data_IF_618882467162
#
_entry.id   IF_618882467162
#
_cell.length_a   1.000
_cell.length_b   1.000
_cell.length_c   1.000
_cell.angle_alpha   90.00
_cell.angle_beta   90.00
_cell.angle_gamma   90.00
#
_symmetry.space_group_name_H-M   'P 1'
#
loop_
_entity.id
_entity.type
_entity.pdbx_description
1 polymer ?
#
# COMPACT_ATOMS: atom_id res chain seq x y z
N UNK A 1 35.04 -23.83 -2.14
CA UNK A 1 34.33 -24.94 -1.77
C UNK A 1 33.43 -25.47 -3.13
N UNK A 2 32.44 -24.44 -3.77
CA UNK A 2 31.35 -24.53 -4.15
C UNK A 2 31.71 -24.80 -5.67
N UNK A 3 32.72 -24.35 -6.24
CA UNK A 3 33.59 -24.46 -7.30
C UNK A 3 34.18 -26.22 -7.77
N UNK A 4 34.94 -26.83 -7.14
CA UNK A 4 35.21 -28.31 -6.71
C UNK A 4 33.40 -29.40 -7.04
N UNK A 5 32.66 -28.71 -5.90
CA UNK A 5 31.31 -29.56 -6.19
C UNK A 5 30.82 -29.46 -7.53
N UNK A 6 30.72 -28.03 -8.02
CA UNK A 6 30.04 -28.19 -9.73
C UNK A 6 30.89 -28.85 -10.50
N UNK A 7 32.32 -28.43 -10.57
CA UNK A 7 33.07 -29.60 -11.46
C UNK A 7 32.58 -31.27 -11.28
N UNK A 8 32.67 -31.79 -10.00
CA UNK A 8 32.76 -33.03 -9.44
C UNK A 8 30.78 -33.46 -10.44
N UNK A 9 30.10 -32.81 -9.99
CA UNK A 9 28.80 -32.60 -10.76
C UNK A 9 28.98 -32.59 -12.06
N UNK A 10 29.13 -31.82 -12.75
CA UNK A 10 29.33 -31.59 -14.11
C UNK A 10 29.62 -33.36 -14.62
N UNK A 11 30.82 -33.54 -14.08
CA UNK A 11 31.90 -34.91 -14.47
C UNK A 11 30.97 -35.89 -14.18
N UNK A 12 30.02 -36.25 -13.14
CA UNK A 12 29.31 -37.06 -13.16
C UNK A 12 27.95 -37.43 -13.84
N UNK A 13 27.52 -36.19 -14.61
CA UNK A 13 26.27 -35.75 -15.26
C UNK A 13 27.01 -36.31 -16.67
N UNK A 14 28.20 -35.86 -17.13
CA UNK A 14 28.77 -36.31 -17.97
C UNK A 14 28.73 -37.94 -18.16
N UNK A 15 29.66 -38.51 -17.30
CA UNK A 15 29.68 -40.13 -16.82
C UNK A 15 27.97 -40.50 -17.38
N UNK A 16 27.11 -40.41 -16.63
CA UNK A 16 25.81 -40.57 -16.66
C UNK A 16 25.58 -40.52 -18.24
N UNK A 17 25.70 -39.50 -19.01
CA UNK A 17 25.03 -39.24 -20.31
C UNK A 17 25.65 -40.52 -21.11
N UNK A 18 26.94 -40.01 -21.30
CA UNK A 18 27.88 -41.44 -21.62
C UNK A 18 27.52 -42.77 -21.79
N UNK A 19 27.45 -43.41 -21.18
CA UNK A 19 26.89 -44.59 -20.49
C UNK A 19 25.75 -44.80 -20.66
N UNK A 20 24.32 -44.00 -20.69
CA UNK A 20 23.49 -44.26 -21.11
C UNK A 20 22.56 -43.75 -22.47
N UNK A 21 23.44 -43.06 -23.08
CA UNK A 21 23.72 -42.88 -24.53
C UNK A 21 24.20 -44.49 -25.58
N UNK A 22 25.26 -45.01 -24.82
CA UNK A 22 26.27 -45.67 -24.89
C UNK A 22 24.95 -47.17 -24.93
N UNK A 23 24.64 -47.53 -23.65
CA UNK A 23 23.42 -48.39 -23.66
C UNK A 23 22.04 -48.37 -24.63
N UNK A 24 22.21 -47.37 -25.07
CA UNK A 24 20.14 -47.27 -25.95
C UNK A 24 21.04 -47.04 -27.47
N UNK A 25 22.54 -47.12 -27.74
CA UNK A 25 22.93 -47.04 -29.15
C UNK A 25 23.45 -48.69 -29.23
N UNK A 26 23.75 -49.54 -28.45
CA UNK A 26 23.91 -50.72 -28.19
C UNK A 26 22.11 -51.94 -28.25
N UNK A 27 21.17 -51.22 -28.30
CA UNK A 27 20.17 -51.75 -28.35
C UNK A 27 19.94 -51.61 -30.24
N UNK A 28 20.31 -50.64 -30.93
CA UNK A 28 20.48 -50.64 -32.18
C UNK A 28 21.18 -51.42 -32.98
N UNK A 29 22.37 -51.31 -32.41
CA UNK A 29 23.79 -52.14 -33.00
C UNK A 29 24.52 -53.04 -32.19
N UNK A 30 23.97 -54.64 -33.06
CA UNK A 30 24.28 -55.38 -32.44
C UNK A 30 26.15 -56.02 -32.41
N UNK A 31 26.64 -54.94 -32.99
CA UNK A 31 28.15 -54.78 -32.76
C UNK A 31 28.79 -54.63 -31.44
N UNK A 32 27.86 -53.70 -30.79
CA UNK A 32 28.18 -52.69 -29.73
C UNK A 32 28.58 -53.62 -28.51
N UNK A 33 27.77 -54.99 -28.77
CA UNK A 33 27.54 -55.60 -27.80
C UNK A 33 29.23 -56.89 -27.47
N UNK A 34 29.80 -56.49 -28.26
CA UNK A 34 31.30 -57.81 -28.34
C UNK A 34 30.79 -59.04 -28.03
N UNK A 35 29.79 -59.81 -28.63
CA UNK A 35 29.28 -60.45 -28.97
C UNK A 35 28.77 -61.16 -27.00
N UNK A 36 29.00 -60.51 -26.48
CA UNK A 36 28.06 -60.61 -24.93
C UNK A 36 27.53 -59.43 -24.22
N UNK A 37 26.54 -59.29 -24.02
CA UNK A 37 25.80 -58.14 -23.00
C UNK A 37 27.15 -57.80 -22.19
N UNK A 38 27.26 -58.76 -21.15
CA UNK A 38 28.56 -58.15 -20.33
C UNK A 38 29.44 -57.26 -20.56
N UNK A 39 30.59 -57.86 -21.78
CA UNK A 39 31.31 -56.87 -22.54
C UNK A 39 30.70 -55.24 -22.94
N UNK A 40 29.39 -55.51 -23.47
CA UNK A 40 29.41 -54.28 -23.39
C UNK A 40 28.53 -53.23 -22.68
N UNK A 41 28.30 -53.67 -21.42
CA UNK A 41 28.13 -52.89 -20.14
C UNK A 41 29.31 -52.33 -20.04
N UNK A 42 30.22 -52.87 -19.59
CA UNK A 42 32.02 -52.66 -19.29
C UNK A 42 32.03 -51.59 -20.46
N UNK A 43 32.11 -51.68 -21.55
CA UNK A 43 32.09 -51.08 -22.83
C UNK A 43 31.29 -49.57 -22.18
N UNK A 44 30.22 -49.46 -22.01
CA UNK A 44 28.98 -48.32 -21.87
C UNK A 44 29.92 -47.36 -20.42
N UNK A 45 30.71 -48.49 -19.36
CA UNK A 45 31.44 -47.36 -18.30
C UNK A 45 32.09 -47.27 -18.72
N UNK A 46 33.35 -47.74 -19.41
CA UNK A 46 34.58 -46.86 -19.93
C UNK A 46 34.34 -45.82 -20.74
N UNK A 47 33.26 -46.03 -21.68
CA UNK A 47 32.74 -44.42 -22.82
C UNK A 47 32.41 -43.44 -21.29
N UNK A 48 31.73 -44.16 -20.44
CA UNK A 48 30.94 -43.12 -19.58
C UNK A 48 32.05 -42.18 -18.91
N UNK A 49 32.90 -43.14 -18.28
CA UNK A 49 34.51 -42.61 -17.64
C UNK A 49 35.10 -41.47 -18.48
N UNK A 50 35.35 -42.26 -19.69
CA UNK A 50 35.96 -41.06 -21.01
C UNK A 50 35.40 -39.82 -21.25
N UNK A 51 34.04 -39.68 -21.11
CA UNK A 51 33.12 -38.73 -21.78
C UNK A 51 33.25 -37.61 -20.27
N UNK A 52 32.97 -38.11 -18.84
CA UNK A 52 32.92 -37.88 -17.64
C UNK A 52 33.87 -36.83 -17.83
N UNK A 53 35.53 -37.35 -17.95
CA UNK A 53 36.41 -36.53 -17.61
C UNK A 53 37.20 -35.77 -18.81
N UNK A 54 36.02 -36.12 -19.80
CA UNK A 54 36.23 -34.56 -21.11
C UNK A 54 35.24 -33.86 -20.51
N UNK A 55 34.05 -34.24 -19.95
CA UNK A 55 33.46 -32.59 -19.13
C UNK A 55 33.94 -32.11 -18.16
N UNK A 56 34.48 -32.95 -17.40
CA UNK A 56 35.33 -32.31 -16.39
C UNK A 56 36.57 -31.17 -16.38
N UNK A 57 37.12 -31.95 -17.79
CA UNK A 57 37.95 -30.74 -18.49
C UNK A 57 37.43 -29.24 -19.06
N UNK A 58 36.22 -29.58 -19.92
CA UNK A 58 35.45 -28.69 -20.41
C UNK A 58 34.91 -27.37 -19.50
N UNK A 59 34.34 -27.85 -18.18
CA UNK A 59 33.67 -27.12 -17.29
C UNK A 59 33.96 -25.82 -17.12
N UNK A 60 35.12 -25.41 -16.73
CA UNK A 60 35.89 -24.28 -16.65
C UNK A 60 35.88 -23.10 -17.78
N UNK A 61 36.27 -23.78 -18.82
CA UNK A 61 35.75 -22.80 -20.29
C UNK A 61 33.93 -22.54 -20.72
N UNK A 62 33.48 -23.21 -19.88
CA UNK A 62 32.01 -23.22 -19.92
C UNK A 62 31.11 -22.10 -19.13
N UNK A 63 31.77 -22.66 -18.01
CA UNK A 63 31.26 -21.47 -16.93
C UNK A 63 31.87 -20.33 -16.78
N UNK A 64 33.26 -20.17 -17.13
CA UNK A 64 33.32 -18.92 -17.69
C UNK A 64 32.38 -17.89 -19.20
N UNK A 65 32.06 -19.40 -19.92
CA UNK A 65 31.24 -18.64 -20.69
C UNK A 65 29.85 -18.00 -20.69
N UNK A 66 29.40 -19.17 -19.33
CA UNK A 66 28.21 -18.66 -18.97
C UNK A 66 27.84 -17.17 -17.85
N UNK A 67 29.35 -16.92 -17.20
CA UNK A 67 29.41 -16.27 -16.74
C UNK A 67 29.00 -14.81 -17.25
N UNK A 68 30.11 -14.75 -18.75
CA UNK A 68 30.20 -13.80 -19.71
C UNK A 68 29.15 -13.47 -20.08
N UNK A 69 28.08 -14.44 -20.34
CA UNK A 69 26.85 -14.21 -21.37
C UNK A 69 25.87 -13.36 -20.24
N UNK A 70 25.62 -14.14 -18.84
CA UNK A 70 25.18 -13.60 -17.46
C UNK A 70 25.16 -12.09 -17.09
N UNK A 71 26.68 -11.83 -17.34
CA UNK A 71 26.85 -10.49 -17.07
C UNK A 71 26.67 -9.60 -18.04
N UNK A 72 26.64 -9.98 -19.62
CA UNK A 72 26.28 -8.94 -20.32
C UNK A 72 24.67 -9.01 -20.40
N UNK A 73 23.51 -10.45 -20.09
CA UNK A 73 22.34 -9.87 -19.45
C UNK A 73 21.66 -9.11 -17.86
N UNK A 74 22.39 -9.45 -17.14
CA UNK A 74 22.62 -8.42 -15.73
C UNK A 74 22.83 -7.02 -16.40
N UNK A 75 23.49 -7.06 -17.04
CA UNK A 75 23.76 -5.27 -17.36
C UNK A 75 22.52 -4.66 -18.37
N UNK A 76 22.19 -5.60 -19.36
CA UNK A 76 20.99 -5.16 -20.17
C UNK A 76 19.41 -5.23 -19.47
N UNK A 77 19.42 -6.09 -18.58
CA UNK A 77 18.13 -5.83 -17.37
C UNK A 77 18.28 -5.21 -16.77
N UNK A 78 19.29 -4.77 -15.93
CA UNK A 78 19.48 -3.71 -15.21
C UNK A 78 18.98 -2.13 -15.24
N UNK A 79 18.94 -2.20 -16.93
CA UNK A 79 18.91 -0.95 -17.78
C UNK A 79 16.79 -0.71 -17.30
N UNK A 80 16.22 -2.01 -17.10
CA UNK A 80 14.91 -1.62 -17.24
C UNK A 80 14.49 -1.95 -15.55
N UNK A 81 13.12 -1.10 -14.88
CA UNK A 81 12.25 -1.38 -13.77
C UNK A 81 12.13 -2.75 -13.65
N UNK A 82 12.29 -3.34 -12.38
CA UNK A 82 12.24 -4.24 -11.93
C UNK A 82 10.51 -5.13 -12.24
N UNK A 83 9.42 -3.83 -11.96
CA UNK A 83 8.14 -4.22 -12.45
C UNK A 83 8.15 -4.58 -13.97
N UNK A 84 8.91 -4.16 -14.94
CA UNK A 84 8.88 -4.08 -16.34
C UNK A 84 9.01 -5.53 -16.59
N UNK A 85 10.30 -5.97 -15.98
CA UNK A 85 10.53 -7.25 -16.39
C UNK A 85 10.10 -8.21 -15.75
N UNK A 86 8.95 -8.11 -14.34
CA UNK A 86 8.46 -9.55 -13.50
C UNK A 86 6.91 -9.55 -14.65
N UNK A 87 6.22 -8.16 -14.96
CA UNK A 87 5.16 -7.80 -15.95
C UNK A 87 5.39 -8.61 -17.36
N UNK A 88 6.42 -8.44 -18.08
CA UNK A 88 7.42 -8.88 -19.45
C UNK A 88 7.15 -10.28 -19.13
N UNK A 89 7.64 -10.59 -17.95
CA UNK A 89 7.67 -12.39 -17.99
C UNK A 89 6.37 -13.27 -17.32
N UNK A 90 5.20 -12.20 -16.83
CA UNK A 90 3.65 -12.98 -16.75
C UNK A 90 3.53 -12.74 -18.55
N UNK A 91 3.70 -11.80 -18.94
CA UNK A 91 2.95 -11.83 -20.09
C UNK A 91 3.69 -12.56 -21.27
N UNK A 92 4.90 -12.91 -21.21
CA UNK A 92 5.53 -14.00 -22.25
C UNK A 92 4.94 -15.28 -21.62
N UNK A 93 4.93 -15.98 -20.50
CA UNK A 93 4.00 -16.65 -20.22
C UNK A 93 3.12 -16.85 -20.53
N UNK A 94 1.93 -16.39 -20.72
CA UNK A 94 0.37 -16.34 -20.88
C UNK A 94 0.33 -16.24 -22.61
N UNK A 95 1.07 -15.73 -23.32
CA UNK A 95 1.61 -15.52 -24.72
C UNK A 95 1.57 -17.04 -24.87
N UNK A 96 2.68 -17.80 -24.34
CA UNK A 96 3.33 -19.02 -24.67
C UNK A 96 2.19 -20.26 -24.39
N UNK A 97 1.26 -19.63 -23.58
CA UNK A 97 0.24 -20.75 -23.33
C UNK A 97 -1.03 -20.93 -24.33
N UNK A 98 -1.14 -19.12 -24.59
CA UNK A 98 -2.59 -19.12 -25.72
C UNK A 98 -1.52 -19.55 -26.96
N UNK A 99 -0.21 -19.73 -27.22
CA UNK A 99 0.39 -20.54 -28.49
C UNK A 99 0.40 -21.58 -28.26
N UNK A 100 0.60 -22.13 -27.35
CA UNK A 100 0.64 -24.12 -27.19
C UNK A 100 -1.19 -24.73 -27.45
N UNK A 101 -1.78 -23.51 -27.14
CA UNK A 101 -3.68 -24.14 -27.21
C UNK A 101 -3.50 -23.94 -28.82
N UNK A 102 -3.31 -22.85 -29.64
CA UNK A 102 -3.37 -22.41 -31.00
C UNK A 102 -2.09 -23.53 -31.76
N UNK A 103 -1.31 -23.80 -30.93
CA UNK A 103 -0.27 -24.79 -32.37
C UNK A 103 -0.57 -26.10 -32.02
N UNK A 104 -1.77 -26.35 -30.85
CA UNK A 104 -2.38 -27.96 -31.10
C UNK A 104 -3.67 -27.97 -32.29
N UNK A 105 -4.15 -26.67 -32.85
CA UNK A 105 -4.70 -27.00 -34.35
C UNK A 105 -4.07 -26.77 -35.07
N UNK A 106 -2.88 -25.38 -35.09
CA UNK A 106 -2.08 -25.48 -36.45
C UNK A 106 -1.46 -26.39 -36.90
N UNK A 107 -0.81 -27.73 -35.76
CA UNK A 107 -0.27 -28.57 -36.06
C UNK A 107 -0.72 -29.87 -36.80
N UNK A 108 -1.95 -29.92 -37.03
CA UNK A 108 -3.05 -30.51 -37.90
C UNK A 108 -2.76 -30.56 -39.21
N UNK A 109 -2.04 -29.12 -39.68
CA UNK A 109 -1.86 -28.76 -41.23
C UNK A 109 -0.59 -29.80 -41.52
N UNK A 110 -0.82 -30.53 -42.83
CA UNK A 110 0.41 -31.41 -43.07
C UNK A 110 1.65 -29.81 -43.81
N UNK A 111 2.71 -30.91 -43.18
CA UNK A 111 4.26 -29.62 -44.09
C UNK A 111 4.50 -28.95 -43.73
N UNK A 112 3.73 -27.82 -43.50
CA UNK A 112 3.57 -26.15 -42.60
C UNK A 112 3.08 -26.28 -41.18
N UNK A 113 3.05 -26.85 -40.20
CA UNK A 113 2.22 -26.59 -39.63
C UNK A 113 3.29 -26.53 -38.22
N UNK A 114 4.42 -27.44 -38.22
CA UNK A 114 5.57 -27.07 -37.37
C UNK A 114 6.34 -25.88 -37.41
N UNK A 115 6.30 -25.36 -38.54
CA UNK A 115 6.63 -24.35 -39.00
C UNK A 115 5.79 -22.78 -38.43
N UNK A 116 4.52 -22.68 -38.57
CA UNK A 116 3.73 -22.07 -38.61
C UNK A 116 2.98 -21.95 -37.32
N UNK A 117 3.31 -23.37 -36.37
CA UNK A 117 3.68 -22.85 -34.49
C UNK A 117 4.43 -22.82 -34.36
N UNK A 118 5.87 -22.46 -34.58
CA UNK A 118 6.80 -21.99 -34.01
C UNK A 118 6.73 -20.31 -34.29
N UNK A 119 6.25 -20.32 -35.74
CA UNK A 119 5.82 -18.53 -36.06
C UNK A 119 4.64 -18.12 -34.79
N UNK A 120 3.76 -18.79 -34.69
CA UNK A 120 2.59 -18.40 -33.50
C UNK A 120 3.71 -18.54 -31.77
N UNK A 121 4.42 -19.31 -32.00
CA UNK A 121 5.15 -18.93 -30.46
C UNK A 121 5.68 -17.67 -30.12
N UNK A 122 6.55 -17.13 -31.25
CA UNK A 122 7.08 -15.93 -31.22
C UNK A 122 6.63 -14.62 -31.27
N UNK A 123 5.13 -14.63 -32.25
CA UNK A 123 4.01 -13.87 -32.14
C UNK A 123 3.55 -13.65 -31.18
N UNK A 124 3.20 -14.73 -30.52
CA UNK A 124 2.41 -14.34 -29.18
C UNK A 124 3.11 -14.32 -27.72
N UNK A 125 4.66 -14.71 -27.88
CA UNK A 125 5.18 -14.07 -27.01
C UNK A 125 5.79 -12.88 -26.89
N UNK A 126 6.12 -12.84 -28.01
CA UNK A 126 5.74 -10.34 -28.26
C UNK A 126 4.83 -9.98 -27.97
N UNK A 127 3.40 -10.28 -28.25
CA UNK A 127 2.38 -9.94 -27.87
C UNK A 127 1.72 -9.77 -26.70
N UNK A 128 2.08 -10.86 -25.90
CA UNK A 128 1.96 -10.62 -24.55
C UNK A 128 2.98 -10.39 -23.54
N UNK A 129 4.47 -10.08 -24.13
CA UNK A 129 5.02 -9.06 -23.32
C UNK A 129 4.21 -7.97 -23.82
N UNK A 130 4.35 -7.34 -24.54
CA UNK A 130 3.75 -5.92 -25.28
C UNK A 130 2.47 -5.44 -24.48
N UNK A 131 1.55 -6.17 -24.51
CA UNK A 131 0.30 -6.14 -23.56
C UNK A 131 0.34 -6.19 -22.18
N UNK A 132 1.14 -6.99 -21.46
CA UNK A 132 1.61 -7.02 -19.99
C UNK A 132 2.00 -5.65 -19.75
N UNK A 133 3.42 -4.97 -20.76
CA UNK A 133 3.91 -4.03 -20.50
C UNK A 133 3.21 -2.60 -20.54
N UNK A 134 2.82 -2.91 -21.97
CA UNK A 134 1.57 -1.64 -21.80
C UNK A 134 0.38 -1.26 -20.40
N UNK A 135 -0.03 -2.59 -20.10
CA UNK A 135 -1.08 -2.60 -19.13
C UNK A 135 -0.35 -2.29 -17.59
N UNK A 136 0.87 -1.82 -17.69
CA UNK A 136 1.29 -1.84 -16.22
C UNK A 136 0.81 -0.71 -15.66
N UNK A 137 0.31 0.22 -16.30
CA UNK A 137 -0.55 1.36 -15.22
C UNK A 137 -1.82 1.02 -15.09
N UNK A 138 -2.55 -0.09 -15.79
CA UNK A 138 -3.80 -0.58 -15.81
C UNK A 138 -3.67 -1.73 -15.16
N UNK A 139 -2.92 -1.97 -14.17
CA UNK A 139 -2.52 -3.55 -13.53
C UNK A 139 -2.37 -2.91 -11.86
N UNK A 140 -1.11 -1.81 -12.16
CA UNK A 140 -1.18 -1.24 -10.79
C UNK A 140 -2.69 -0.55 -10.49
N UNK A 141 -2.95 -0.38 -11.69
CA UNK A 141 -4.29 0.56 -10.80
C UNK A 141 -5.48 -0.31 -10.50
N UNK A 142 -5.56 -1.45 -10.90
CA UNK A 142 -6.12 -2.68 -9.96
C UNK A 142 -6.20 -3.45 -8.82
N UNK A 143 -4.78 -3.19 -8.13
CA UNK A 143 -4.27 -3.27 -7.00
C UNK A 143 -5.24 -2.06 -6.24
N UNK A 144 -5.54 -0.76 -6.45
CA UNK A 144 -6.08 0.35 -6.01
C UNK A 144 -7.96 -0.10 -6.70
N UNK A 145 -7.96 -0.88 -7.39
CA UNK A 145 -9.50 -1.46 -7.53
C UNK A 145 -10.15 -1.83 -6.43
N UNK A 146 -9.00 -2.90 -5.53
CA UNK A 146 -9.78 -3.16 -4.50
C UNK A 146 -10.09 -2.29 -3.62
N UNK A 147 -9.88 -1.17 -3.79
CA UNK A 147 -9.81 0.22 -2.64
C UNK A 147 -10.64 1.21 -3.82
N UNK A 148 -11.03 1.21 -4.51
CA UNK A 148 -11.43 2.37 -5.57
C UNK A 148 -12.65 1.59 -6.51
N UNK A 149 -14.05 1.51 -6.87
CA UNK A 149 -15.05 2.30 -7.40
C UNK A 149 -14.97 3.68 -7.61
N UNK A 150 -14.04 4.68 -7.84
CA UNK A 150 -14.82 6.04 -8.43
C UNK A 150 -13.32 5.97 -9.27
N UNK A 151 -14.42 6.50 -10.68
CA UNK A 151 -14.15 7.72 -11.48
C UNK A 151 -12.59 7.98 -12.81
N UNK A 152 -13.01 6.99 -13.92
CA UNK A 152 -11.93 7.80 -15.09
C UNK A 152 -11.65 9.43 -15.26
N UNK A 153 -10.76 9.74 -15.34
CA UNK A 153 -9.96 9.68 -15.89
C UNK A 153 -10.01 10.88 -17.15
N UNK A 154 -9.45 12.75 -17.00
CA UNK A 154 -9.22 12.81 -18.33
C UNK A 154 -7.48 13.81 -17.98
N UNK A 155 -7.42 13.75 -19.63
CA UNK A 155 -5.73 13.78 -19.78
C UNK A 155 -5.14 15.26 -18.95
N UNK A 156 -3.98 15.12 -18.51
CA UNK A 156 -3.33 16.50 -18.49
C UNK A 156 -2.07 16.90 -17.99
N UNK A 157 -0.84 16.07 -18.66
CA UNK A 157 0.19 17.00 -17.98
C UNK A 157 0.98 17.21 -16.73
N UNK A 158 2.23 16.75 -16.96
CA UNK A 158 3.67 16.66 -15.80
C UNK A 158 3.42 15.55 -14.31
N UNK A 159 4.09 14.73 -14.64
CA UNK A 159 4.92 13.99 -13.44
C UNK A 159 5.46 14.92 -12.61
N UNK A 160 4.48 15.57 -11.42
CA UNK A 160 5.06 16.53 -10.11
C UNK A 160 5.41 15.18 -9.61
N UNK A 161 6.85 15.32 -8.84
CA UNK A 161 7.16 14.04 -7.78
C UNK A 161 6.37 14.15 -6.66
N UNK A 162 5.72 13.12 -5.92
CA UNK A 162 4.89 12.99 -5.57
C UNK A 162 5.06 13.62 -4.30
N UNK A 163 4.80 15.10 -3.92
CA UNK A 163 4.80 15.74 -2.84
C UNK A 163 3.29 15.37 -2.30
N UNK A 164 3.93 15.54 -0.90
CA UNK A 164 3.24 15.77 0.38
C UNK A 164 2.00 16.26 -0.55
N UNK A 165 0.74 15.87 -0.06
CA UNK A 165 -0.65 16.48 -0.58
C UNK A 165 -1.07 17.64 0.05
N UNK A 166 -1.70 19.09 -0.53
CA UNK A 166 -1.84 20.06 0.17
C UNK A 166 -3.13 20.25 0.65
N UNK A 167 -3.09 21.08 1.91
CA UNK A 167 -4.21 20.57 2.71
C UNK A 167 -5.10 22.62 2.71
N UNK A 168 -6.04 22.04 1.91
CA UNK A 168 -7.01 22.87 2.06
C UNK A 168 -7.91 23.49 3.27
N UNK A 169 -8.12 24.87 4.01
CA UNK A 169 -8.89 24.88 5.00
C UNK A 169 -10.00 25.52 5.04
N UNK A 170 -10.73 25.15 5.65
CA UNK A 170 -12.33 25.49 5.58
C UNK A 170 -11.93 26.47 6.57
N UNK A 171 -13.19 27.29 6.62
CA UNK A 171 -13.31 29.00 7.58
C UNK A 171 -13.60 27.91 9.15
N UNK A 172 -14.27 26.34 9.39
CA UNK A 172 -14.83 25.99 10.80
C UNK A 172 -13.66 25.75 11.21
N UNK A 173 -12.42 25.05 10.55
CA UNK A 173 -11.31 24.65 11.10
C UNK A 173 -10.47 25.96 11.60
N UNK A 174 -10.63 27.19 11.05
CA UNK A 174 -9.81 28.19 11.18
C UNK A 174 -10.32 28.63 12.47
N UNK A 175 -11.67 29.03 12.85
CA UNK A 175 -12.54 29.68 13.61
C UNK A 175 -12.50 29.20 14.78
N UNK A 176 -11.71 27.48 15.10
CA UNK A 176 -11.79 26.86 15.79
C UNK A 176 -10.13 26.62 16.79
N UNK A 177 -9.37 27.06 15.79
CA UNK A 177 -8.08 27.80 15.95
C UNK A 177 -7.29 26.33 16.09
N UNK A 178 -7.41 25.15 17.19
CA UNK A 178 -6.90 23.77 17.26
C UNK A 178 -5.87 23.67 15.85
N UNK A 179 -6.28 24.23 14.94
CA UNK A 179 -5.66 23.82 13.38
C UNK A 179 -4.12 24.16 13.53
N UNK A 180 -3.79 25.58 14.54
CA UNK A 180 -2.79 26.17 14.70
C UNK A 180 -1.72 25.43 15.75
N UNK A 181 -2.34 24.71 16.77
CA UNK A 181 -1.32 24.36 17.26
C UNK A 181 -1.21 22.85 17.18
N UNK A 182 -1.71 21.95 16.40
CA UNK A 182 -1.57 20.82 15.82
C UNK A 182 -0.56 21.50 14.58
N UNK A 183 -0.64 22.34 13.87
CA UNK A 183 0.62 22.37 13.15
C UNK A 183 2.03 22.05 13.91
N UNK A 184 1.81 23.21 14.87
CA UNK A 184 3.39 23.57 15.43
C UNK A 184 3.68 22.03 16.50
N UNK A 185 2.72 21.31 15.99
CA UNK A 185 3.32 19.70 16.71
C UNK A 185 3.61 19.54 15.57
N UNK A 186 3.91 19.07 14.21
CA UNK A 186 4.66 18.54 12.98
C UNK A 186 3.50 17.80 12.70
N UNK A 187 2.35 17.27 13.20
CA UNK A 187 1.20 16.39 12.81
C UNK A 187 0.55 17.01 11.46
N UNK A 188 0.46 17.84 10.96
CA UNK A 188 0.00 18.35 9.57
C UNK A 188 1.26 18.74 8.92
N UNK A 189 1.44 17.94 7.82
CA UNK A 189 2.49 17.93 6.41
C UNK A 189 1.99 18.33 5.49
N UNK A 190 2.71 19.14 4.43
CA UNK A 190 2.83 19.62 3.03
C UNK A 190 2.38 21.39 3.47
N UNK A 191 2.05 21.64 2.52
CA UNK A 191 1.30 23.29 1.76
C UNK A 191 0.35 23.52 2.86
N UNK A 192 0.04 24.09 3.42
CA UNK A 192 -1.40 24.87 3.76
C UNK A 192 -1.72 25.81 2.72
N UNK A 193 -3.19 25.70 2.27
CA UNK A 193 -3.78 26.36 1.21
C UNK A 193 -5.03 26.98 2.25
N UNK A 194 -4.89 28.46 2.19
CA UNK A 194 -5.91 28.98 2.57
C UNK A 194 -6.76 29.50 1.32
N UNK A 195 -7.44 29.47 0.85
CA UNK A 195 -8.97 30.07 -0.64
C UNK A 195 -9.10 31.42 0.17
N UNK A 196 -8.95 32.13 -1.01
CA UNK A 196 -9.64 33.64 -0.95
C UNK A 196 -10.84 33.18 -0.45
N UNK A 197 -12.07 32.84 -1.06
CA UNK A 197 -13.29 33.02 -0.85
C UNK A 197 -13.40 32.25 0.83
N UNK A 198 -12.65 31.78 1.57
CA UNK A 198 -12.75 31.19 2.88
C UNK A 198 -12.25 32.54 3.77
N UNK A 199 -11.44 33.29 2.92
CA UNK A 199 -10.99 34.84 3.79
C UNK A 199 -12.30 35.45 3.57
N UNK A 200 -13.01 35.38 2.72
CA UNK A 200 -13.94 36.65 2.19
C UNK A 200 -14.85 36.74 3.42
N UNK A 201 -15.69 35.33 2.77
CA UNK A 201 -16.12 34.66 4.14
C UNK A 201 -15.87 34.97 5.97
N UNK A 202 -14.57 34.78 6.34
CA UNK A 202 -14.19 35.27 7.65
C UNK A 202 -14.37 36.65 7.91
N UNK A 203 -13.62 37.41 6.92
CA UNK A 203 -14.43 39.00 6.63
C UNK A 203 -15.47 39.39 6.82
N UNK A 204 -16.51 38.35 6.02
CA UNK A 204 -17.97 38.94 6.35
C UNK A 204 -18.76 38.55 7.76
N UNK A 205 -17.80 37.29 8.78
CA UNK A 205 -18.51 37.07 9.83
C UNK A 205 -17.71 37.86 10.62
N UNK A 206 -16.36 38.54 10.64
CA UNK A 206 -15.61 39.23 11.33
C UNK A 206 -16.84 41.14 11.25
N UNK A 207 -17.16 41.01 10.32
CA UNK A 207 -18.28 42.51 10.29
C UNK A 207 -19.64 42.35 10.76
N UNK A 208 -19.94 40.88 11.66
CA UNK A 208 -21.16 40.79 11.31
C UNK A 208 -21.69 41.21 12.41
N UNK A 209 -23.31 41.75 12.66
CA UNK A 209 -24.12 43.18 13.36
C UNK A 209 -24.13 41.77 15.12
N UNK A 210 -23.79 40.44 14.47
CA UNK A 210 -24.11 39.68 15.89
C UNK A 210 -22.84 40.02 16.39
N UNK A 211 -22.39 40.46 18.05
CA UNK A 211 -21.42 39.94 18.63
C UNK A 211 -20.54 38.69 18.88
N UNK A 212 -21.21 37.60 19.10
CA UNK A 212 -20.92 36.12 18.87
C UNK A 212 -20.15 35.56 18.11
N UNK A 213 -20.66 36.27 16.44
CA UNK A 213 -20.13 35.78 15.02
C UNK A 213 -19.38 36.79 14.98
N UNK A 214 -18.95 38.21 15.13
CA UNK A 214 -17.89 38.81 15.39
C UNK A 214 -16.97 38.48 16.08
N UNK A 215 -16.84 37.87 17.53
CA UNK A 215 -15.84 37.67 18.27
C UNK A 215 -15.18 36.65 17.44
N UNK A 216 -15.81 35.18 16.72
CA UNK A 216 -15.56 34.08 16.27
C UNK A 216 -14.67 34.55 14.64
N UNK A 217 -15.37 35.26 14.09
CA UNK A 217 -14.54 36.31 13.07
C UNK A 217 -13.09 36.75 12.81
N UNK A 218 -13.26 37.53 13.65
CA UNK A 218 -11.63 38.50 14.36
C UNK A 218 -10.53 37.31 15.12
N UNK A 219 -11.35 36.29 16.18
CA UNK A 219 -10.56 35.22 16.28
C UNK A 219 -9.84 34.28 14.99
N UNK A 220 -10.63 34.14 14.21
CA UNK A 220 -9.71 33.12 12.81
C UNK A 220 -9.42 34.08 12.13
N UNK A 221 -9.29 35.42 11.82
CA UNK A 221 -8.18 36.11 11.27
C UNK A 221 -6.94 36.12 12.42
N UNK A 222 -7.15 36.25 13.35
CA UNK A 222 -5.73 36.25 14.50
C UNK A 222 -4.95 34.88 14.16
N UNK A 223 -5.80 33.64 14.23
CA UNK A 223 -5.53 32.12 13.83
C UNK A 223 -4.76 32.49 12.56
N UNK A 224 -5.14 33.02 11.48
CA UNK A 224 -4.62 33.03 10.06
C UNK A 224 -3.50 33.72 10.11
N UNK A 225 -3.36 34.78 10.99
CA UNK A 225 -2.02 35.53 11.08
C UNK A 225 -1.19 34.94 11.88
N UNK A 226 -1.29 34.36 12.91
CA UNK A 226 -0.46 33.10 13.87
C UNK A 226 -0.17 32.20 12.64
N UNK A 227 -0.88 31.43 11.89
CA UNK A 227 -0.24 30.22 10.97
C UNK A 227 0.95 31.33 9.79
N UNK A 228 0.53 32.14 9.09
CA UNK A 228 1.44 32.51 8.50
C UNK A 228 2.66 33.36 9.04
N UNK A 229 3.00 33.48 10.00
CA UNK A 229 4.24 34.25 10.81
C UNK A 229 4.81 33.36 11.48
N UNK A 230 3.75 32.89 12.56
CA UNK A 230 4.55 31.29 13.69
C UNK A 230 5.08 29.99 12.59
N UNK A 231 3.95 29.48 12.05
CA UNK A 231 4.72 28.40 11.31
C UNK A 231 5.65 28.31 10.53
N UNK A 232 6.56 27.16 10.65
CA UNK A 232 7.52 26.67 9.27
C UNK A 232 6.66 25.74 8.11
N UNK A 233 5.60 25.79 8.48
CA UNK A 233 4.71 25.00 7.31
C UNK A 233 4.96 26.22 6.35
N UNK A 234 4.83 25.64 4.97
CA UNK A 234 4.75 26.95 3.83
C UNK A 234 3.32 26.81 3.54
N UNK A 235 2.41 28.24 3.54
CA UNK A 235 1.35 28.64 3.87
C UNK A 235 0.77 29.23 2.11
N UNK A 236 -0.01 28.88 1.59
CA UNK A 236 -0.54 30.05 0.37
C UNK A 236 -1.82 30.51 0.27
N UNK A 237 -2.05 31.89 -0.01
CA UNK A 237 -3.51 31.52 -0.29
C UNK A 237 -3.72 31.83 -1.72
N UNK A 238 -4.59 30.92 -2.02
CA UNK A 238 -4.97 30.65 -3.17
C UNK A 238 -6.04 31.41 -4.06
N UNK A 239 -6.09 32.14 -4.67
CA UNK A 239 -6.80 32.95 -5.46
C UNK A 239 -7.57 32.20 -6.80
N UNK A 240 -7.97 31.20 -6.79
CA UNK A 240 -8.54 30.42 -7.35
C UNK A 240 -9.92 30.29 -6.87
N UNK A 241 -11.04 30.93 -7.77
CA UNK A 241 -12.28 30.89 -7.66
C UNK A 241 -13.29 29.66 -8.42
N UNK A 242 -14.44 29.39 -8.53
CA UNK A 242 -14.94 28.77 -9.35
C UNK A 242 -16.70 29.46 -8.94
N UNK A 243 -16.61 30.33 -9.99
CA UNK A 243 -17.90 30.79 -10.71
C UNK A 243 -19.10 30.43 -10.81
N UNK A 244 -19.24 29.29 -11.13
CA UNK A 244 -20.32 28.59 -11.19
C UNK A 244 -20.83 27.85 -10.39
N UNK A 245 -19.90 27.88 -8.78
CA UNK A 245 -20.60 26.95 -7.91
C UNK A 245 -21.20 28.35 -6.97
N UNK A 246 -21.87 28.31 -6.22
CA UNK A 246 -22.68 29.23 -5.14
C UNK A 246 -21.59 28.91 -3.60
N UNK A 247 -22.12 27.58 -3.60
CA UNK A 247 -21.51 27.21 -2.36
C UNK A 247 -20.04 27.02 -1.96
N UNK A 248 -19.84 27.69 -0.91
CA UNK A 248 -18.49 27.65 -0.30
C UNK A 248 -17.83 26.24 -0.09
N UNK A 249 -18.57 25.47 0.87
CA UNK A 249 -17.99 23.80 0.76
C UNK A 249 -17.85 23.41 -0.48
N UNK A 250 -18.78 23.36 -1.16
CA UNK A 250 -18.80 22.94 -3.18
C UNK A 250 -17.58 23.12 -3.92
N UNK A 251 -17.32 25.11 -3.59
CA UNK A 251 -15.96 25.36 -3.77
C UNK A 251 -14.74 25.00 -3.35
N UNK A 252 -14.94 24.11 -1.90
CA UNK A 252 -13.68 24.07 -1.54
C UNK A 252 -13.80 22.51 -1.62
N UNK A 253 -13.98 21.45 -1.87
CA UNK A 253 -14.12 20.24 -2.46
C UNK A 253 -13.62 20.39 -3.73
N UNK A 254 -14.17 21.69 -4.88
CA UNK A 254 -13.55 21.56 -6.06
C UNK A 254 -11.97 21.89 -6.08
N UNK A 255 -12.04 22.81 -5.22
CA UNK A 255 -9.90 23.15 -4.83
C UNK A 255 -9.56 21.90 -4.63
N UNK A 256 -9.88 20.96 -3.94
CA UNK A 256 -8.97 20.58 -3.27
C UNK A 256 -9.18 18.96 -4.37
N UNK A 257 -9.74 19.04 -4.80
CA UNK A 257 -9.86 17.95 -6.54
C UNK A 257 -9.20 18.34 -7.62
N UNK A 258 -9.23 19.22 -7.92
CA UNK A 258 -7.78 20.18 -8.69
C UNK A 258 -6.62 20.49 -8.11
N UNK A 259 -6.49 20.89 -6.95
CA UNK A 259 -4.80 20.70 -6.33
C UNK A 259 -4.48 19.23 -6.59
N UNK A 260 -5.22 18.14 -6.08
CA UNK A 260 -5.03 16.89 -5.43
C UNK A 260 -4.64 16.97 -3.70
N UNK A 261 -5.18 17.74 -3.40
CA UNK A 261 -5.33 18.44 -1.95
C UNK A 261 -5.86 17.80 -0.82
N UNK A 262 -6.14 17.53 0.43
CA UNK A 262 -6.95 17.00 1.40
C UNK A 262 -7.61 18.18 2.22
N UNK A 263 -8.80 18.05 2.34
CA UNK A 263 -9.44 19.22 2.90
C UNK A 263 -9.19 18.99 4.45
N UNK A 264 -9.19 20.02 5.03
CA UNK A 264 -9.58 20.15 6.64
C UNK A 264 -10.28 21.17 7.20
N UNK A 265 -11.43 20.29 7.85
CA UNK A 265 -12.89 20.82 8.35
C UNK A 265 -13.37 20.34 9.67
N UNK A 266 -13.82 21.32 10.32
CA UNK A 266 -14.60 20.22 11.57
C UNK A 266 -16.07 20.04 11.15
N UNK A 267 -16.79 20.25 10.20
CA UNK A 267 -18.05 19.92 9.33
C UNK A 267 -17.92 18.50 9.00
N UNK A 268 -19.10 17.82 9.76
CA UNK A 268 -19.05 16.14 9.63
C UNK A 268 -19.83 16.24 8.79
N UNK A 269 -20.88 16.84 8.33
CA UNK A 269 -21.67 17.19 6.94
C UNK A 269 -20.75 16.67 5.77
N UNK A 270 -19.82 17.97 5.36
CA UNK A 270 -18.51 17.84 4.96
C UNK A 270 -17.69 16.91 4.47
N UNK A 271 -17.99 16.04 5.17
CA UNK A 271 -17.15 14.61 5.48
C UNK A 271 -18.00 13.67 4.42
N UNK A 272 -18.73 13.24 5.02
CA UNK A 272 -19.66 12.70 4.03
C UNK A 272 -19.90 13.36 2.37
N UNK A 273 -20.47 14.52 2.51
CA UNK A 273 -20.02 15.09 0.54
C UNK A 273 -19.17 14.95 0.27
N UNK A 274 -17.88 14.72 0.81
CA UNK A 274 -16.55 15.02 0.52
C UNK A 274 -16.05 13.46 -0.33
N UNK A 275 -16.86 12.17 0.54
CA UNK A 275 -16.78 10.95 0.62
C UNK A 275 -16.87 10.81 -0.78
N UNK A 276 -18.18 11.23 -1.21
CA UNK A 276 -19.52 10.81 -2.38
C UNK A 276 -17.98 11.24 -3.74
N UNK A 277 -17.55 12.61 -3.46
CA UNK A 277 -16.90 13.44 -4.17
C UNK A 277 -15.11 12.99 -4.58
N UNK A 278 -14.78 11.47 -3.31
CA UNK A 278 -13.45 10.95 -3.39
C UNK A 278 -11.95 12.40 -3.15
N UNK A 279 -12.85 13.29 -2.13
CA UNK A 279 -11.72 14.51 -1.42
C UNK A 279 -11.02 13.53 0.03
N UNK A 280 -10.47 13.31 -0.01
CA UNK A 280 -9.99 12.99 1.05
C UNK A 280 -10.08 14.01 2.40
N UNK A 281 -10.86 14.06 3.69
CA UNK A 281 -10.50 15.02 4.68
C UNK A 281 -9.77 14.77 6.15
N UNK A 282 -9.40 15.83 6.42
CA UNK A 282 -9.18 15.72 8.04
C UNK A 282 -9.91 16.32 8.87
N UNK A 283 -10.43 15.56 9.68
CA UNK A 283 -11.46 16.05 11.16
C UNK A 283 -10.37 16.30 12.36
N UNK A 284 -10.53 17.37 12.17
CA UNK A 284 -9.86 17.78 13.94
C UNK A 284 -10.97 17.19 15.18
N UNK A 285 -12.05 17.30 14.62
CA UNK A 285 -13.05 16.85 15.85
C UNK A 285 -12.75 15.01 15.90
N UNK A 286 -12.78 14.55 14.57
CA UNK A 286 -12.24 12.75 14.45
C UNK A 286 -10.57 12.69 15.10
N UNK A 287 -9.44 13.48 14.64
CA UNK A 287 -8.28 13.19 15.57
C UNK A 287 -8.92 13.61 17.54
N UNK A 288 -9.01 14.59 17.87
CA UNK A 288 -9.51 14.98 18.67
C UNK A 288 -10.56 13.48 20.06
N UNK A 289 -11.08 13.39 19.00
CA UNK A 289 -11.57 12.23 19.58
C UNK A 289 -10.67 10.55 19.88
N UNK A 290 -9.71 10.64 18.85
CA UNK A 290 -8.38 9.18 18.31
C UNK A 290 -7.84 9.16 19.62
N UNK A 291 -7.28 11.09 20.12
CA UNK A 291 -6.30 10.81 21.18
C UNK A 291 -6.77 10.56 22.56
N UNK A 292 -7.94 10.57 22.75
CA UNK A 292 -8.87 10.51 23.97
C UNK A 292 -7.88 9.14 24.88
N UNK A 293 -7.58 9.56 25.77
CA UNK A 293 -6.79 8.67 26.53
C UNK A 293 -7.81 7.27 26.69
N UNK A 294 -7.65 5.94 26.70
CA UNK A 294 -7.73 4.72 26.81
C UNK A 294 -7.88 4.40 28.13
N UNK A 295 -8.78 3.96 29.12
CA UNK A 295 -8.48 3.29 30.15
C UNK A 295 -8.59 1.74 29.18
N UNK A 296 -7.49 0.98 30.07
CA UNK A 296 -6.69 -0.22 30.04
C UNK A 296 -7.57 -0.81 31.09
N UNK A 297 -7.82 -2.07 30.80
CA UNK A 297 -8.37 -3.24 32.48
C UNK A 297 -7.02 -3.30 32.74
N UNK A 298 -6.80 -2.61 34.18
CA UNK A 298 -5.62 -3.54 34.77
C UNK A 298 -5.03 -2.19 35.28
N UNK A 299 -5.10 -0.95 34.98
CA UNK A 299 -4.57 0.65 35.41
C UNK A 299 -5.95 1.12 35.98
N UNK A 300 -4.55 1.87 36.86
CA UNK A 300 -5.54 2.80 38.07
C UNK A 300 -5.60 3.95 37.39
N UNK A 301 -6.79 4.42 38.00
CA UNK A 301 -7.67 5.50 37.71
C UNK A 301 -7.85 6.92 39.06
N UNK A 302 -8.07 7.85 38.89
CA UNK A 302 -9.16 8.74 40.18
C UNK A 302 -10.34 8.88 39.47
N UNK A 303 -10.85 8.46 40.75
CA UNK A 303 -12.57 9.24 40.13
C UNK A 303 -13.43 9.65 41.55
N UNK A 304 -14.24 10.60 41.29
CA UNK A 304 -15.37 11.21 42.67
C UNK A 304 -16.46 9.88 42.44
N UNK A 305 -17.16 9.74 43.12
CA UNK A 305 -18.23 9.15 43.13
C UNK A 305 -18.67 9.72 43.36
N UNK A 306 -19.98 9.75 42.53
CA UNK A 306 -21.15 11.47 42.59
C UNK A 306 -22.44 10.69 42.54
N UNK A 307 -22.62 9.18 42.50
CA UNK A 307 -24.01 8.67 42.49
C UNK A 307 -24.07 7.31 42.41
N UNK A 308 -25.30 6.75 43.70
CA UNK A 308 -25.30 5.30 44.03
C UNK A 308 -26.00 4.58 42.53
N UNK A 309 -24.80 3.17 42.80
CA UNK A 309 -25.42 2.37 40.78
C UNK A 309 -26.59 1.69 41.08
N UNK A 310 -26.57 0.88 39.99
CA UNK A 310 -28.29 0.27 39.85
C UNK A 310 -27.98 -0.97 40.95
N UNK A 311 -27.05 -1.85 40.67
CA UNK A 311 -26.57 -3.08 41.83
C UNK A 311 -26.76 -2.43 43.04
N UNK A 312 -26.57 -3.40 44.22
CA UNK A 312 -26.18 -3.35 45.54
C UNK A 312 -24.70 -2.74 45.66
N UNK A 313 -24.45 -2.05 46.40
CA UNK A 313 -22.90 -1.74 46.64
C UNK A 313 -22.25 -0.93 45.36
N UNK A 314 -22.70 -0.56 44.22
CA UNK A 314 -22.55 0.13 43.07
C UNK A 314 -22.25 1.68 43.28
N UNK A 315 -20.90 1.88 43.30
CA UNK A 315 -21.04 3.40 42.80
C UNK A 315 -20.91 4.20 41.03
N UNK A 316 -21.43 5.01 40.84
CA UNK A 316 -20.92 5.89 39.70
C UNK A 316 -20.46 7.10 39.81
N UNK A 317 -19.28 6.96 38.98
CA UNK A 317 -18.50 8.59 38.23
C UNK A 317 -18.44 8.56 37.37
N UNK A 318 -18.27 9.53 36.40
CA UNK A 318 -18.16 10.15 35.18
C UNK A 318 -16.97 10.61 35.34
N UNK A 319 -16.00 10.51 34.11
CA UNK A 319 -15.11 11.06 33.14
C UNK A 319 -15.33 12.60 32.71
N UNK A 320 -14.58 13.60 32.57
CA UNK A 320 -14.43 14.66 32.00
C UNK A 320 -15.28 14.90 30.82
N UNK A 321 -15.36 13.66 29.96
CA UNK A 321 -15.94 13.30 28.83
C UNK A 321 -17.22 12.39 28.97
N UNK A 322 -17.82 12.87 30.19
CA UNK A 322 -19.03 12.03 29.94
C UNK A 322 -19.21 10.52 30.10
N UNK A 323 -17.98 9.92 29.98
CA UNK A 323 -18.10 8.50 30.35
C UNK A 323 -17.82 7.97 31.42
N UNK A 324 -19.08 6.93 31.62
CA UNK A 324 -19.62 6.75 32.99
C UNK A 324 -19.16 5.27 33.62
N UNK A 325 -18.44 5.80 35.09
CA UNK A 325 -17.39 4.74 35.59
C UNK A 325 -18.38 4.21 36.45
N UNK A 326 -18.70 2.56 36.77
CA UNK A 326 -19.28 1.72 37.26
C UNK A 326 -18.35 1.16 38.58
N UNK A 327 -18.14 1.40 39.48
CA UNK A 327 -17.42 0.99 40.71
C UNK A 327 -18.28 0.41 42.08
N UNK A 328 -17.50 -0.64 41.36
CA UNK A 328 -17.93 -2.25 42.51
C UNK A 328 -17.87 -1.88 43.69
N UNK A 329 -18.67 -1.85 44.91
CA UNK A 329 -18.00 -1.54 45.93
C UNK A 329 -18.11 0.13 46.22
N UNK A 330 -17.87 1.24 45.19
CA UNK A 330 -18.17 2.44 45.59
C UNK A 330 -19.11 3.40 46.05
N UNK A 331 -20.32 2.51 46.61
CA UNK A 331 -21.44 3.01 47.74
C UNK A 331 -20.80 3.50 48.84
N UNK A 332 -19.85 2.89 49.36
CA UNK A 332 -19.06 3.12 50.64
C UNK A 332 -18.16 4.55 50.70
N UNK A 333 -18.04 5.04 49.11
CA UNK A 333 -16.91 6.22 48.92
C UNK A 333 -17.53 7.51 48.13
N UNK A 334 -18.87 7.64 48.96
CA UNK A 334 -20.35 8.36 48.31
C UNK A 334 -19.38 10.13 48.44
N UNK A 335 -19.38 10.64 47.40
CA UNK A 335 -18.73 11.93 47.36
C UNK A 335 -17.65 12.00 47.59
N UNK A 336 -16.03 11.23 47.85
CA UNK A 336 -15.24 10.94 47.76
C UNK A 336 -14.11 10.62 46.77
N UNK A 337 -13.73 11.33 46.46
CA UNK A 337 -12.28 10.87 45.16
C UNK A 337 -11.65 9.64 45.88
N UNK A 338 -11.67 8.94 45.48
CA UNK A 338 -10.92 7.17 45.32
C UNK A 338 -9.74 7.08 44.35
N UNK A 339 -9.14 6.30 44.35
CA UNK A 339 -8.36 5.05 43.45
C UNK A 339 -9.29 4.05 42.85
N UNK A 340 -9.12 3.90 41.65
CA UNK A 340 -10.21 2.86 41.51
C UNK A 340 -9.02 2.18 40.09
N UNK A 341 -8.97 0.45 40.38
CA UNK A 341 -8.25 -0.11 39.86
C UNK A 341 -9.28 -0.94 38.68
N UNK A 342 -9.32 -0.30 37.10
CA UNK A 342 -10.18 -0.91 36.55
C UNK A 342 -10.30 -2.46 35.77
N UNK A 343 -11.50 -2.84 36.25
CA UNK A 343 -11.55 -4.19 35.80
C UNK A 343 -11.69 -4.64 34.20
N UNK A 344 -12.94 -3.63 33.68
CA UNK A 344 -12.87 -4.20 32.50
C UNK A 344 -14.00 -2.55 31.48
N UNK A 345 -13.93 -2.36 30.16
CA UNK A 345 -14.00 -1.68 29.75
C UNK A 345 -15.35 -2.02 28.68
N UNK A 346 -16.65 -1.55 28.69
CA UNK A 346 -17.86 -2.30 27.78
C UNK A 346 -18.08 -1.00 26.32
N UNK A 347 -17.96 -1.07 25.14
CA UNK A 347 -18.57 -0.18 24.45
C UNK A 347 -20.25 -0.40 24.73
N UNK A 348 -21.05 0.36 24.68
CA UNK A 348 -22.48 0.61 24.12
C UNK A 348 -23.03 1.19 23.53
N UNK A 349 -24.36 1.20 22.80
CA UNK A 349 -24.64 2.27 21.67
C UNK A 349 -24.52 3.54 22.48
N UNK A 350 -25.01 3.96 23.85
CA UNK A 350 -24.99 5.13 23.97
C UNK A 350 -23.80 5.64 24.41
N UNK A 351 -22.61 5.32 24.13
CA UNK A 351 -21.40 5.12 24.27
C UNK A 351 -20.49 4.06 25.40
N UNK A 352 -19.11 4.46 25.84
CA UNK A 352 -18.13 3.94 26.72
C UNK A 352 -18.88 3.71 28.29
N UNK A 353 -18.63 2.66 28.74
CA UNK A 353 -18.65 2.70 30.41
C UNK A 353 -17.45 1.48 30.70
N UNK A 354 -16.98 2.30 32.24
CA UNK A 354 -15.90 1.63 32.29
C UNK A 354 -16.32 1.35 33.69
N UNK A 355 -16.01 -0.28 34.04
CA UNK A 355 -15.99 -0.50 35.55
C UNK A 355 -14.89 -0.87 36.04
N UNK A 356 -14.52 -0.82 37.14
CA UNK A 356 -13.66 -0.89 38.00
C UNK A 356 -14.11 -1.29 39.70
N UNK A 357 -13.05 -1.41 40.16
CA UNK A 357 -13.25 -1.50 41.76
C UNK A 357 -12.41 -0.50 42.97
N UNK A 358 -12.58 0.21 43.78
CA UNK A 358 -11.84 0.54 44.96
C UNK A 358 -10.23 -0.08 45.16
N UNK A 359 -9.40 0.92 44.89
CA UNK A 359 -8.03 0.38 45.01
C UNK A 359 -7.54 0.28 46.66
N UNK A 360 -8.05 -0.83 47.72
CA UNK A 360 -7.37 -0.52 49.00
C UNK A 360 -5.84 -0.11 49.12
#
# INVERSE_FOLDING_TARGET
MIRKVIRVCVGMLGLILGSTTYLKLMKDIKQLTFGREIYGFAAAIAVGIVIGLLFYVIEPWVVKKVKEAAKIMDKEISKYPQTDVLLGSIGLIVGFVIAYLLSGLINQIPIIGGLLSLITYIFMGYLGIRIALKSKDDLFNISKLSRLSNTIKEKGSKKEVKGISPKVLDTSVIIDGRIADICKTGFIEGKLIIPAFVLEELRHIADSSDDLKRVRGRRGLDILNIIQKELKIEVEISERDFEDISEVDSKLLKLAQTINGKVVTNDYNLNKVAQFQGVEVLNINELANAIKPVAIPGEDMVVQVVKEGKEMNQGIAYLDDGTMIVVDGGRKYMGETIKVLVTSVLQTPAGRMIFGKPKN
#
